data_IF_637129852648
#
_entry.id   IF_637129852648
#
_cell.length_a   1.000
_cell.length_b   1.000
_cell.length_c   1.000
_cell.angle_alpha   90.00
_cell.angle_beta   90.00
_cell.angle_gamma   90.00
#
_symmetry.space_group_name_H-M   'P 1'
#
loop_
_entity.id
_entity.type
_entity.pdbx_description
1 polymer ?
#
# COMPACT_ATOMS: atom_id res chain seq x y z
N UNK A 1 14.83 -49.79 3.41
CA UNK A 1 14.47 -48.93 2.61
C UNK A 1 13.66 -47.85 3.18
N UNK A 2 13.67 -47.07 4.22
CA UNK A 2 12.84 -45.84 4.54
C UNK A 2 13.62 -45.05 5.44
N UNK A 3 14.45 -44.60 4.63
CA UNK A 3 15.54 -43.37 4.99
C UNK A 3 15.48 -41.98 3.82
N UNK A 4 14.66 -42.14 2.84
CA UNK A 4 15.03 -41.24 1.82
C UNK A 4 13.97 -40.48 1.32
N UNK A 5 12.95 -40.46 2.08
CA UNK A 5 11.38 -39.50 1.70
C UNK A 5 11.38 -38.47 3.41
N UNK A 6 12.06 -38.55 4.27
CA UNK A 6 12.28 -37.52 4.96
C UNK A 6 12.61 -36.08 4.51
N UNK A 7 14.15 -35.92 4.28
CA UNK A 7 14.97 -35.21 3.65
C UNK A 7 13.91 -34.87 2.40
N UNK A 8 13.45 -34.98 2.04
CA UNK A 8 12.31 -34.31 0.71
C UNK A 8 11.51 -33.61 1.41
N UNK A 9 10.22 -34.21 2.12
CA UNK A 9 9.59 -33.34 3.43
C UNK A 9 10.32 -31.94 3.40
N UNK A 10 11.48 -32.09 4.29
CA UNK A 10 12.03 -30.72 4.65
C UNK A 10 12.63 -29.67 3.70
N UNK A 11 12.96 -30.25 2.72
CA UNK A 11 13.46 -29.59 1.86
C UNK A 11 11.84 -28.49 0.91
N UNK A 12 10.87 -29.54 0.76
CA UNK A 12 9.97 -28.82 0.44
C UNK A 12 9.03 -27.69 1.13
N UNK A 13 9.43 -28.00 2.49
CA UNK A 13 9.11 -27.05 3.40
C UNK A 13 9.66 -25.51 3.86
N UNK A 14 11.24 -26.21 3.89
CA UNK A 14 11.86 -24.61 3.66
C UNK A 14 11.89 -23.74 1.92
N UNK A 15 11.29 -24.31 0.67
CA UNK A 15 10.88 -23.81 -0.27
C UNK A 15 9.66 -23.02 0.14
N UNK A 16 8.72 -23.43 1.10
CA UNK A 16 7.60 -22.70 0.57
C UNK A 16 7.91 -21.76 2.18
N UNK A 17 9.09 -21.67 2.54
CA UNK A 17 8.96 -20.99 3.85
C UNK A 17 9.89 -19.75 3.36
N UNK A 18 10.88 -19.74 1.94
CA UNK A 18 11.64 -19.11 1.23
C UNK A 18 10.43 -18.22 0.21
N UNK A 19 9.30 -18.75 -0.38
CA UNK A 19 8.74 -18.21 -1.06
C UNK A 19 7.54 -16.99 -0.04
N UNK A 20 7.26 -17.00 0.97
CA UNK A 20 6.67 -16.38 2.25
C UNK A 20 7.79 -14.94 1.89
N UNK A 21 9.06 -15.16 2.13
CA UNK A 21 10.05 -13.71 1.90
C UNK A 21 10.24 -13.16 0.84
N UNK A 22 9.57 -13.57 -0.86
CA UNK A 22 9.43 -13.64 -1.68
C UNK A 22 8.57 -12.41 -1.96
N UNK A 23 7.30 -12.23 -0.69
CA UNK A 23 6.34 -11.61 -0.98
C UNK A 23 6.63 -10.34 -0.15
N UNK A 24 7.76 -10.22 0.72
CA UNK A 24 7.78 -9.35 1.58
C UNK A 24 8.53 -7.57 1.06
N UNK A 25 9.45 -7.99 0.12
CA UNK A 25 9.94 -7.43 -0.76
C UNK A 25 8.97 -7.39 -2.27
N UNK A 26 8.43 -5.89 -2.36
CA UNK A 26 8.02 -5.50 -3.51
C UNK A 26 9.37 -5.41 -4.79
N UNK A 27 8.34 -5.98 -5.77
CA UNK A 27 9.40 -5.53 -6.84
C UNK A 27 9.60 -4.41 -7.21
N UNK A 28 10.87 -3.93 -7.15
CA UNK A 28 11.46 -2.95 -7.39
C UNK A 28 10.79 -2.51 -8.91
N UNK A 29 9.48 -1.51 -8.90
CA UNK A 29 9.03 -1.52 -10.13
C UNK A 29 9.47 0.30 -9.91
N UNK A 30 9.97 0.43 -11.00
CA UNK A 30 10.36 1.69 -12.00
C UNK A 30 10.44 2.89 -11.57
N UNK A 31 11.23 3.48 -10.88
CA UNK A 31 10.90 4.91 -11.03
C UNK A 31 9.56 5.56 -11.00
N UNK A 32 9.17 6.07 -9.67
CA UNK A 32 8.00 6.66 -9.88
C UNK A 32 8.22 7.92 -8.98
N UNK A 33 8.18 8.91 -9.40
CA UNK A 33 8.62 10.36 -8.82
C UNK A 33 7.12 10.87 -7.66
N UNK A 34 7.14 10.30 -6.48
CA UNK A 34 6.30 10.86 -5.42
C UNK A 34 5.49 12.61 -6.02
N UNK A 35 4.65 12.53 -6.04
CA UNK A 35 3.95 13.81 -5.94
C UNK A 35 3.46 14.47 -4.94
N UNK A 36 3.84 15.66 -4.22
CA UNK A 36 3.10 15.70 -2.98
C UNK A 36 1.70 16.70 -3.50
N UNK A 37 0.62 16.98 -2.63
CA UNK A 37 -0.70 17.33 -3.22
C UNK A 37 -1.01 18.44 -1.87
N UNK A 38 -1.36 19.58 -1.31
CA UNK A 38 -1.19 20.74 -0.54
C UNK A 38 -2.95 21.04 -0.20
N UNK A 39 -3.85 20.97 -1.63
CA UNK A 39 -5.00 21.14 -1.52
C UNK A 39 -5.81 19.92 -1.68
N UNK A 40 -6.66 19.89 -0.59
CA UNK A 40 -7.79 18.85 -0.38
C UNK A 40 -8.79 18.61 -1.55
N UNK A 41 -9.48 19.71 -2.45
CA UNK A 41 -9.88 19.12 -3.63
C UNK A 41 -9.37 18.83 -4.85
N UNK A 42 -7.87 19.32 -4.88
CA UNK A 42 -7.42 18.16 -6.28
C UNK A 42 -7.02 16.85 -5.54
N UNK A 43 -7.26 16.49 -4.31
CA UNK A 43 -6.70 15.01 -3.78
C UNK A 43 -7.89 14.30 -3.70
N UNK A 44 -9.35 14.97 -3.92
CA UNK A 44 -10.40 14.11 -3.75
C UNK A 44 -10.93 14.03 -6.05
N UNK A 45 -10.58 14.55 -6.19
CA UNK A 45 -10.44 14.89 -8.03
C UNK A 45 -9.50 13.52 -8.00
N UNK A 46 -8.64 13.85 -7.63
CA UNK A 46 -7.61 12.32 -8.45
C UNK A 46 -8.28 10.81 -7.33
N UNK A 47 -8.16 10.85 -6.63
CA UNK A 47 -8.91 9.93 -5.53
C UNK A 47 -10.54 8.96 -6.45
N UNK A 48 -10.96 9.62 -7.04
CA UNK A 48 -12.50 9.48 -8.00
C UNK A 48 -12.20 9.19 -9.07
N UNK A 49 -10.66 9.26 -9.79
CA UNK A 49 -10.02 9.60 -11.08
C UNK A 49 -9.80 7.95 -11.52
N UNK A 50 -10.42 7.00 -12.51
CA UNK A 50 -10.59 5.93 -13.02
C UNK A 50 -8.98 4.79 -13.19
N UNK A 51 -8.05 6.14 -12.88
CA UNK A 51 -6.19 5.88 -13.09
C UNK A 51 -6.19 5.61 -11.28
N UNK A 52 -7.32 5.83 -10.52
CA UNK A 52 -6.52 5.39 -9.41
C UNK A 52 -6.76 3.98 -9.12
N UNK A 53 -5.74 3.19 -8.32
CA UNK A 53 -6.19 1.73 -8.47
C UNK A 53 -5.59 1.36 -6.58
N UNK A 54 -5.16 2.15 -5.72
CA UNK A 54 -5.11 1.94 -4.25
C UNK A 54 -4.62 3.19 -3.50
N UNK A 55 -5.38 3.08 -2.25
CA UNK A 55 -5.29 3.97 -1.31
C UNK A 55 -4.40 3.14 -0.33
N UNK A 56 -3.39 4.28 0.04
CA UNK A 56 -2.32 3.86 1.45
C UNK A 56 -2.77 4.89 2.36
N UNK A 57 -3.61 4.38 3.66
CA UNK A 57 -3.52 5.73 4.54
C UNK A 57 -2.28 5.35 5.75
N UNK A 58 -1.18 6.33 5.65
CA UNK A 58 -0.16 6.02 6.74
C UNK A 58 -0.16 6.68 8.05
N UNK A 59 -0.65 6.20 8.87
CA UNK A 59 -0.86 6.92 10.46
C UNK A 59 1.05 7.03 11.18
N UNK A 60 1.19 8.49 11.17
CA UNK A 60 2.68 8.84 11.64
C UNK A 60 1.65 9.27 13.40
N UNK A 61 2.51 9.60 14.08
CA UNK A 61 2.54 10.35 15.04
C UNK A 61 1.66 11.72 15.44
N UNK A 62 2.47 12.45 14.30
CA UNK A 62 1.81 13.83 14.05
C UNK A 62 0.89 14.53 13.04
N UNK A 63 0.59 13.11 11.99
CA UNK A 63 0.22 13.69 11.06
C UNK A 63 -0.75 12.39 10.05
N UNK A 64 -1.36 12.50 9.69
CA UNK A 64 -1.71 11.37 8.63
C UNK A 64 -1.44 11.54 6.93
N UNK A 65 -0.54 10.61 6.59
CA UNK A 65 -0.59 10.86 5.02
C UNK A 65 -1.32 9.83 3.81
N UNK A 66 -2.08 10.69 3.04
CA UNK A 66 -2.77 9.28 2.26
C UNK A 66 -1.88 9.38 1.09
N UNK A 67 -2.09 8.20 0.61
CA UNK A 67 -0.95 8.13 -0.73
C UNK A 67 -1.80 7.42 -1.75
N UNK A 68 -2.13 8.12 -2.63
CA UNK A 68 -3.27 7.00 -3.93
C UNK A 68 -1.90 6.68 -4.78
N UNK A 69 -2.14 5.68 -5.02
CA UNK A 69 -1.24 4.93 -6.51
C UNK A 69 -2.23 5.15 -7.94
N UNK A 70 -1.81 6.12 -8.55
CA UNK A 70 -2.60 6.06 -9.81
C UNK A 70 -1.39 5.83 -11.36
N UNK A 71 -1.81 5.74 -12.35
CA UNK A 71 -1.04 5.02 -12.90
C UNK A 71 0.38 5.25 -13.32
N UNK A 72 0.84 6.84 -13.08
CA UNK A 72 2.00 7.30 -13.55
C UNK A 72 2.77 7.63 -12.19
N UNK A 73 2.12 8.26 -10.99
CA UNK A 73 2.50 8.64 -9.81
C UNK A 73 1.99 8.19 -8.60
N UNK A 74 2.76 8.18 -7.78
CA UNK A 74 2.33 8.06 -5.77
C UNK A 74 2.30 9.85 -5.62
N UNK A 75 0.51 9.81 -5.06
CA UNK A 75 0.64 11.22 -5.02
C UNK A 75 0.00 11.36 -3.23
N UNK A 76 0.84 12.20 -3.00
CA UNK A 76 0.56 11.95 -1.06
C UNK A 76 0.03 13.03 -0.71
N UNK A 77 -1.10 13.27 0.00
CA UNK A 77 -1.18 14.07 0.99
C UNK A 77 -1.25 13.87 1.93
N UNK A 78 -0.55 15.22 3.30
CA UNK A 78 -0.43 15.29 4.29
C UNK A 78 -1.16 15.84 5.48
N UNK A 79 -1.83 15.35 5.84
CA UNK A 79 -2.67 15.96 6.76
C UNK A 79 -2.50 16.17 7.86
N UNK A 80 -1.92 17.33 8.83
CA UNK A 80 -1.75 17.39 10.63
C UNK A 80 -2.91 16.69 11.56
N UNK A 81 -3.77 17.40 10.80
CA UNK A 81 -5.01 16.92 11.97
C UNK A 81 -5.92 15.93 11.66
N UNK A 82 -5.87 15.10 12.82
CA UNK A 82 -6.48 14.07 13.03
C UNK A 82 -7.91 13.99 12.76
N UNK A 83 -8.63 14.86 13.32
CA UNK A 83 -10.25 14.84 12.96
C UNK A 83 -10.41 15.45 11.39
N UNK A 84 -9.58 15.84 10.91
CA UNK A 84 -9.72 16.23 9.46
C UNK A 84 -9.64 14.73 8.49
N UNK A 85 -8.47 14.32 8.87
CA UNK A 85 -8.09 12.99 8.52
C UNK A 85 -9.15 12.00 8.68
N UNK A 86 -9.92 12.05 9.82
CA UNK A 86 -11.05 11.13 9.81
C UNK A 86 -12.05 11.08 8.83
N UNK A 87 -12.41 12.25 8.61
CA UNK A 87 -13.95 13.00 7.70
C UNK A 87 -13.21 12.64 5.97
N UNK A 88 -12.26 12.59 5.85
CA UNK A 88 -11.11 12.21 4.24
C UNK A 88 -10.91 11.31 4.43
N UNK A 89 -10.85 10.00 5.11
CA UNK A 89 -10.66 8.46 5.32
C UNK A 89 -12.47 8.38 5.06
N UNK A 90 -13.40 8.69 5.76
CA UNK A 90 -14.96 8.43 5.28
C UNK A 90 -15.38 8.73 3.74
N UNK A 91 -14.59 10.18 3.09
CA UNK A 91 -14.87 10.37 1.66
C UNK A 91 -14.10 9.41 1.07
N UNK A 92 -13.55 9.31 0.86
CA UNK A 92 -13.10 7.86 0.17
C UNK A 92 -13.88 7.29 -0.24
N UNK A 93 -13.99 7.31 -2.00
CA UNK A 93 -14.82 6.20 -2.43
C UNK A 93 -14.79 4.62 -1.84
N UNK A 94 -15.43 3.66 -1.35
CA UNK A 94 -15.23 2.34 -0.95
C UNK A 94 -14.64 1.19 -2.40
N UNK A 95 -15.01 1.41 -3.33
CA UNK A 95 -14.64 0.74 -4.67
C UNK A 95 -12.72 1.10 -4.73
N UNK A 96 -12.27 2.06 -4.38
CA UNK A 96 -10.74 1.81 -3.94
C UNK A 96 -10.43 0.85 -2.72
N UNK A 97 -9.53 0.22 -3.50
CA UNK A 97 -8.89 -0.66 -2.51
C UNK A 97 -8.12 0.08 -1.42
N UNK A 98 -8.67 0.08 -0.31
CA UNK A 98 -7.23 0.90 1.33
C UNK A 98 -6.91 0.01 2.17
N UNK A 99 -5.86 0.20 1.61
CA UNK A 99 -4.47 -0.40 2.67
C UNK A 99 -4.43 0.64 3.92
N UNK A 100 -4.76 0.09 5.46
CA UNK A 100 -4.55 1.05 6.36
C UNK A 100 -2.77 0.42 6.59
N UNK A 101 -1.92 1.80 6.70
CA UNK A 101 -0.27 1.39 7.17
C UNK A 101 -0.32 1.71 8.69
N UNK A 102 -0.01 0.94 9.43
CA UNK A 102 0.79 1.42 10.99
C UNK A 102 1.73 2.01 10.66
#
# INVERSE_FOLDING_TARGET
>A
MLAKWGALRELEEALQSLAKVRSFFPPIALVEMPKQIKDIKQFLEIARRKDAKSARVKKNADSVKFKVRCSSYLYTLVVKDKSKANKLRQSLPPALAIEEIK
#
